data_IF_776839472158
#
_entry.id   IF_776839472158
#
_cell.length_a   1.000
_cell.length_b   1.000
_cell.length_c   1.000
_cell.angle_alpha   90.00
_cell.angle_beta   90.00
_cell.angle_gamma   90.00
#
_symmetry.space_group_name_H-M   'P 1'
#
loop_
_entity.id
_entity.type
_entity.pdbx_description
1 polymer ?
#
# COMPACT_ATOMS: atom_id res chain seq x y z
N UNK A 1 70.75 17.73 -46.50
CA UNK A 1 69.35 17.72 -47.27
C UNK A 1 68.74 16.46 -46.49
N UNK A 2 68.49 16.98 -45.28
CA UNK A 2 67.06 15.77 -44.68
C UNK A 2 66.00 16.07 -44.75
N UNK A 3 65.15 15.11 -44.98
CA UNK A 3 63.60 15.23 -45.11
C UNK A 3 63.26 14.96 -43.70
N UNK A 4 62.58 15.67 -42.61
CA UNK A 4 61.82 15.15 -41.54
C UNK A 4 60.61 13.69 -42.27
N UNK A 5 60.81 12.74 -41.47
CA UNK A 5 59.50 11.78 -41.19
C UNK A 5 58.54 12.42 -40.35
N UNK A 6 57.33 12.37 -40.51
CA UNK A 6 56.25 12.65 -39.55
C UNK A 6 55.80 11.36 -39.43
N UNK A 7 55.63 11.08 -38.18
CA UNK A 7 54.99 10.10 -37.41
C UNK A 7 53.97 10.08 -36.23
N UNK A 8 52.79 9.85 -37.30
CA UNK A 8 51.34 9.88 -36.82
C UNK A 8 50.74 8.56 -35.88
N UNK A 9 50.81 9.45 -34.51
CA UNK A 9 50.45 7.96 -33.70
C UNK A 9 49.25 8.25 -33.62
N UNK A 10 48.34 7.32 -33.87
CA UNK A 10 47.24 7.11 -33.94
C UNK A 10 46.38 6.58 -32.01
N UNK A 11 45.78 7.49 -31.45
CA UNK A 11 45.16 6.94 -30.67
C UNK A 11 43.98 6.53 -30.92
N UNK A 12 43.71 5.49 -30.65
CA UNK A 12 42.53 4.67 -29.96
C UNK A 12 42.02 4.79 -28.90
N UNK A 13 41.07 5.84 -28.94
CA UNK A 13 40.44 5.81 -27.67
C UNK A 13 39.21 4.99 -27.77
N UNK A 14 39.46 3.75 -26.68
CA UNK A 14 38.52 3.06 -26.45
C UNK A 14 37.17 3.28 -25.79
N UNK A 15 36.09 3.73 -25.97
CA UNK A 15 35.10 4.27 -25.80
C UNK A 15 33.81 3.18 -24.78
N UNK A 16 34.20 2.93 -23.21
CA UNK A 16 33.92 2.19 -23.09
C UNK A 16 32.47 2.50 -22.18
N UNK A 17 31.31 1.55 -22.19
CA UNK A 17 30.36 2.11 -22.17
C UNK A 17 29.80 2.90 -20.59
N UNK A 18 29.29 4.01 -20.45
CA UNK A 18 28.63 4.48 -19.33
C UNK A 18 27.50 5.26 -19.96
N UNK A 19 26.81 5.24 -21.12
CA UNK A 19 26.02 5.72 -21.95
C UNK A 19 24.57 5.22 -21.53
N UNK A 20 24.74 3.61 -21.17
CA UNK A 20 23.45 2.66 -20.80
C UNK A 20 22.49 3.65 -19.77
N UNK A 21 23.34 3.88 -19.21
CA UNK A 21 22.26 3.88 -17.69
C UNK A 21 21.68 5.45 -17.29
N UNK A 22 22.64 6.00 -17.87
CA UNK A 22 21.95 8.06 -17.88
C UNK A 22 21.09 7.92 -19.01
N UNK A 23 21.28 7.32 -20.23
CA UNK A 23 19.92 7.21 -21.19
C UNK A 23 18.68 6.94 -20.44
N UNK A 24 18.72 5.66 -20.06
CA UNK A 24 17.70 5.00 -19.16
C UNK A 24 16.82 6.00 -18.29
N UNK A 25 17.52 6.54 -17.36
CA UNK A 25 17.00 7.68 -16.71
C UNK A 25 16.76 9.02 -17.06
N UNK A 26 17.34 9.14 -18.46
CA UNK A 26 17.22 11.01 -18.99
C UNK A 26 15.54 10.67 -19.95
N UNK A 27 14.86 8.89 -20.33
CA UNK A 27 13.85 8.94 -21.10
C UNK A 27 12.96 8.73 -20.01
N UNK A 28 12.91 8.14 -18.99
CA UNK A 28 12.03 7.88 -18.06
C UNK A 28 11.99 9.49 -17.27
N UNK A 29 12.72 10.19 -17.45
CA UNK A 29 12.30 11.85 -16.92
C UNK A 29 11.43 12.24 -17.95
N UNK A 30 11.33 12.24 -19.58
CA UNK A 30 10.31 12.82 -20.42
C UNK A 30 9.11 11.80 -20.64
N UNK A 31 8.65 10.76 -19.61
CA UNK A 31 7.26 10.17 -19.63
C UNK A 31 6.15 10.93 -19.85
N UNK A 32 5.59 11.31 -20.81
CA UNK A 32 4.10 12.15 -20.95
C UNK A 32 3.36 12.10 -19.87
N UNK A 33 3.21 10.29 -19.60
CA UNK A 33 1.89 10.03 -18.67
C UNK A 33 2.23 10.45 -16.99
N UNK A 34 3.63 11.08 -16.89
CA UNK A 34 3.91 11.72 -15.41
C UNK A 34 4.21 13.33 -15.78
N UNK A 35 4.77 13.22 -16.90
CA UNK A 35 4.81 14.98 -16.92
C UNK A 35 4.55 15.93 -15.91
N UNK A 36 2.87 16.07 -15.87
CA UNK A 36 2.63 17.08 -14.44
C UNK A 36 3.27 16.68 -13.09
N UNK A 37 3.94 15.30 -13.05
CA UNK A 37 4.40 14.88 -11.78
C UNK A 37 6.09 15.68 -11.81
N UNK A 38 6.83 15.59 -12.51
CA UNK A 38 7.97 15.28 -13.41
C UNK A 38 8.07 17.32 -13.03
N UNK A 39 6.87 17.65 -13.79
CA UNK A 39 7.18 19.32 -14.04
C UNK A 39 6.91 20.11 -12.48
N UNK A 40 6.25 19.49 -11.14
CA UNK A 40 5.90 19.77 -9.96
C UNK A 40 7.25 19.03 -8.88
N UNK A 41 7.95 18.26 -9.49
CA UNK A 41 9.07 18.11 -9.02
C UNK A 41 8.98 16.75 -7.72
N UNK A 42 7.62 16.44 -7.22
CA UNK A 42 7.20 16.16 -6.13
C UNK A 42 6.09 15.21 -6.65
N UNK A 43 6.29 13.83 -5.65
CA UNK A 43 4.81 13.16 -6.19
C UNK A 43 4.48 12.72 -4.49
N UNK A 44 3.21 13.81 -4.70
CA UNK A 44 2.43 13.41 -3.11
C UNK A 44 1.59 12.44 -3.16
N UNK A 45 2.16 11.29 -2.30
CA UNK A 45 1.68 10.07 -1.49
C UNK A 45 0.65 10.01 -0.29
N UNK A 46 -0.85 10.01 -0.53
CA UNK A 46 -1.83 10.04 0.28
C UNK A 46 -1.31 8.49 1.35
N UNK A 47 -1.01 9.05 2.71
CA UNK A 47 -0.88 7.93 3.68
C UNK A 47 -1.87 7.50 4.89
N UNK A 48 -2.31 6.65 5.04
CA UNK A 48 -3.44 6.48 6.34
C UNK A 48 -2.30 5.61 7.09
N UNK A 49 -2.75 6.33 8.01
CA UNK A 49 -1.68 5.96 9.41
C UNK A 49 -2.21 4.63 10.37
N UNK A 50 -1.54 4.16 11.61
CA UNK A 50 -2.36 3.56 11.97
C UNK A 50 -2.08 1.88 12.03
N UNK A 51 -1.26 1.62 10.77
CA UNK A 51 -0.87 0.41 10.77
C UNK A 51 0.23 -0.11 10.29
N UNK A 52 0.59 -1.53 10.43
CA UNK A 52 1.97 -2.12 10.15
C UNK A 52 2.55 -1.24 8.60
N UNK A 53 1.40 -1.26 7.82
CA UNK A 53 2.24 -1.05 6.19
C UNK A 53 2.26 0.62 6.47
N UNK A 54 1.98 0.95 7.23
CA UNK A 54 1.88 2.91 7.45
C UNK A 54 2.01 3.58 8.67
N UNK A 55 2.84 3.83 9.26
CA UNK A 55 2.93 4.48 11.03
C UNK A 55 3.65 5.52 11.09
N UNK A 56 3.74 6.48 12.61
CA UNK A 56 5.00 7.34 12.51
C UNK A 56 5.85 6.70 13.85
N UNK A 57 7.47 6.43 13.52
CA UNK A 57 8.17 6.70 14.25
C UNK A 57 8.20 6.95 15.52
N UNK A 58 8.05 6.70 16.32
CA UNK A 58 7.55 7.25 17.63
C UNK A 58 9.08 8.13 18.44
N UNK A 59 10.16 7.72 17.88
CA UNK A 59 11.36 8.73 18.34
C UNK A 59 11.50 9.97 17.71
N UNK A 60 10.98 9.90 16.23
CA UNK A 60 11.53 10.99 15.30
C UNK A 60 10.33 11.46 14.72
N UNK A 61 8.97 10.92 14.73
CA UNK A 61 7.76 11.46 14.68
C UNK A 61 7.87 11.19 13.22
N UNK A 62 8.39 11.07 12.25
CA UNK A 62 8.60 10.27 10.33
C UNK A 62 7.83 9.20 10.17
N UNK A 63 7.04 9.38 8.85
CA UNK A 63 6.12 8.58 8.51
C UNK A 63 6.77 7.30 7.60
N UNK A 64 6.66 6.37 8.53
CA UNK A 64 7.36 5.08 7.58
C UNK A 64 6.67 3.86 7.41
N UNK A 65 7.05 2.51 7.19
CA UNK A 65 6.22 1.30 6.24
C UNK A 65 6.30 1.46 5.25
N UNK A 66 5.78 0.03 4.47
CA UNK A 66 5.79 -0.54 3.43
C UNK A 66 5.04 0.48 2.15
N UNK A 67 3.91 1.18 2.65
CA UNK A 67 3.68 1.95 1.74
C UNK A 67 4.62 3.14 1.58
N UNK A 68 5.18 3.78 2.51
CA UNK A 68 5.84 5.14 1.88
C UNK A 68 6.96 4.14 0.96
N UNK A 69 7.86 3.26 1.59
CA UNK A 69 9.00 2.33 0.91
C UNK A 69 8.67 1.97 -0.83
N UNK A 70 7.28 1.77 -1.07
CA UNK A 70 7.07 1.74 -2.09
C UNK A 70 6.77 3.05 -3.03
N UNK A 71 6.34 4.00 -2.23
CA UNK A 71 6.27 5.30 -2.88
C UNK A 71 7.44 5.52 -3.33
N UNK A 72 8.61 6.31 -2.39
CA UNK A 72 10.46 6.45 -2.35
C UNK A 72 10.30 5.58 -4.06
N UNK A 73 10.43 4.73 -4.10
CA UNK A 73 10.61 3.41 -5.09
C UNK A 73 10.21 4.19 -6.30
N UNK A 74 8.77 4.65 -6.46
CA UNK A 74 7.88 4.83 -7.69
C UNK A 74 8.52 6.64 -7.93
N UNK A 75 8.77 7.46 -6.77
CA UNK A 75 8.63 8.55 -6.74
C UNK A 75 10.53 8.68 -7.41
N UNK A 76 11.52 7.88 -6.63
CA UNK A 76 13.16 7.78 -7.29
C UNK A 76 12.82 6.75 -9.20
N UNK A 77 11.76 6.47 -9.50
CA UNK A 77 11.70 5.99 -10.82
C UNK A 77 11.60 6.83 -11.50
N UNK A 78 10.50 7.93 -11.09
CA UNK A 78 10.00 9.17 -12.10
C UNK A 78 11.41 10.62 -11.78
N UNK A 79 12.03 10.20 -10.60
CA UNK A 79 13.48 10.95 -10.69
C UNK A 79 12.77 12.41 -9.95
N UNK A 80 11.78 12.28 -9.38
CA UNK A 80 11.40 13.71 -8.58
C UNK A 80 11.06 13.12 -6.29
N UNK A 81 11.21 13.84 -5.95
CA UNK A 81 11.10 13.71 -3.99
C UNK A 81 9.35 13.23 -3.69
N UNK A 82 9.41 12.78 -2.79
CA UNK A 82 8.27 12.43 -2.29
C UNK A 82 7.94 13.32 -1.24
N UNK A 83 6.12 13.34 -1.12
CA UNK A 83 6.02 13.94 0.08
C UNK A 83 4.66 13.39 0.57
N UNK A 84 4.67 13.14 1.92
CA UNK A 84 3.77 11.86 2.47
C UNK A 84 2.40 13.13 2.76
N UNK A 85 0.86 12.70 2.61
CA UNK A 85 -0.04 13.51 2.76
C UNK A 85 -0.52 12.59 3.70
N UNK A 86 -0.89 13.31 5.05
CA UNK A 86 -1.12 11.68 6.20
C UNK A 86 -2.28 12.58 6.66
N UNK A 87 -2.73 11.18 7.02
CA UNK A 87 -4.68 10.87 7.23
C UNK A 87 -4.42 9.97 8.48
N UNK A 88 -5.26 10.15 9.21
CA UNK A 88 -5.18 9.53 10.69
C UNK A 88 -5.73 8.05 10.62
N UNK A 89 -6.08 7.76 9.76
CA UNK A 89 -6.25 5.88 9.16
C UNK A 89 -6.83 6.01 7.77
N UNK A 90 -6.61 4.62 6.92
CA UNK A 90 -6.75 4.27 5.63
C UNK A 90 -7.77 4.95 5.21
N UNK A 91 -9.00 4.90 5.44
CA UNK A 91 -10.37 4.93 5.04
C UNK A 91 -10.45 6.62 4.67
N UNK A 92 -9.78 7.50 5.80
CA UNK A 92 -10.09 8.97 5.09
C UNK A 92 -8.71 9.25 4.58
N UNK A 93 -7.87 8.43 3.76
CA UNK A 93 -7.32 8.75 2.42
C UNK A 93 -8.07 9.44 1.18
N UNK A 94 -9.42 8.32 1.12
CA UNK A 94 -10.11 8.55 -0.14
C UNK A 94 -10.71 10.20 -0.28
N UNK A 95 -11.22 10.79 1.04
CA UNK A 95 -11.47 11.99 1.28
C UNK A 95 -10.85 13.17 0.35
N UNK A 96 -9.40 12.69 0.35
CA UNK A 96 -8.73 13.71 -0.15
C UNK A 96 -8.30 14.09 -1.73
N UNK A 97 -9.38 12.59 -2.42
CA UNK A 97 -9.45 13.00 -4.05
C UNK A 97 -10.38 13.75 -4.37
N UNK A 98 -11.30 14.23 -3.63
CA UNK A 98 -12.29 15.51 -5.02
C UNK A 98 -11.13 16.98 -4.36
N UNK A 99 -10.60 16.98 -3.60
CA UNK A 99 -9.48 18.15 -3.26
C UNK A 99 -8.50 17.93 -3.92
N UNK A 100 -7.95 16.83 -4.86
CA UNK A 100 -6.46 16.38 -5.26
C UNK A 100 -5.60 16.93 -4.53
N UNK A 101 -5.52 16.45 -3.20
CA UNK A 101 -4.49 16.18 -2.09
C UNK A 101 -3.64 15.47 -2.17
N UNK A 102 -3.38 14.64 -3.02
CA UNK A 102 -2.06 13.54 -3.49
C UNK A 102 -2.41 13.26 -4.59
N UNK A 103 -1.07 12.39 -5.49
CA UNK A 103 -1.08 11.98 -6.76
C UNK A 103 -1.33 10.51 -6.60
N UNK A 104 -0.92 9.78 -5.77
CA UNK A 104 -1.21 8.59 -5.69
C UNK A 104 -1.05 7.98 -4.18
N UNK A 105 -2.13 7.06 -3.56
CA UNK A 105 -2.22 6.39 -2.38
C UNK A 105 -1.97 4.67 -2.45
N UNK A 106 -2.12 4.19 -1.29
CA UNK A 106 -1.75 2.55 -1.41
C UNK A 106 -3.00 1.92 -0.81
N UNK A 107 -4.03 1.51 -1.05
CA UNK A 107 -5.27 0.98 -0.04
C UNK A 107 -5.73 -0.40 -0.94
N UNK A 108 -6.41 -1.02 0.40
CA UNK A 108 -7.48 -2.01 -0.22
C UNK A 108 -7.90 -1.93 -1.36
N UNK A 109 -8.12 -2.82 -2.24
CA UNK A 109 -9.06 -2.65 -3.31
C UNK A 109 -10.85 -2.61 -2.76
N UNK A 110 -11.14 -1.75 -3.50
CA UNK A 110 -13.03 -1.78 -2.97
C UNK A 110 -13.42 -1.13 -4.00
N UNK A 111 -14.91 -1.82 -4.18
CA UNK A 111 -15.87 -1.31 -5.03
C UNK A 111 -16.13 0.38 -4.77
N UNK A 112 -16.56 0.89 -3.76
CA UNK A 112 -16.98 2.15 -3.47
C UNK A 112 -15.63 3.59 -3.64
N UNK A 113 -14.51 2.48 -3.58
CA UNK A 113 -13.41 3.45 -3.53
C UNK A 113 -13.13 3.55 -5.07
N UNK A 114 -13.30 2.93 -5.91
CA UNK A 114 -13.15 2.86 -7.13
C UNK A 114 -14.28 3.19 -7.85
N UNK A 115 -15.40 4.18 -7.32
CA UNK A 115 -16.07 5.11 -7.96
C UNK A 115 -15.72 6.06 -8.09
N UNK A 116 -14.85 6.63 -7.19
CA UNK A 116 -13.87 7.56 -6.68
C UNK A 116 -12.36 7.87 -7.26
N UNK A 117 -11.88 6.63 -7.07
CA UNK A 117 -10.06 6.46 -8.07
C UNK A 117 -10.24 5.63 -8.48
N UNK A 118 -9.35 5.43 -9.51
CA UNK A 118 -8.80 4.47 -10.29
C UNK A 118 -7.78 3.49 -9.74
N UNK A 119 -7.80 2.30 -9.71
CA UNK A 119 -6.46 1.60 -8.87
C UNK A 119 -5.84 0.72 -9.97
N UNK A 120 -4.57 0.46 -9.98
CA UNK A 120 -3.73 -0.32 -10.52
C UNK A 120 -3.77 -1.67 -9.94
N UNK A 121 -2.95 -2.63 -10.56
CA UNK A 121 -3.28 -4.17 -10.47
C UNK A 121 -2.68 -3.57 -9.02
N UNK A 122 -2.92 -5.23 -8.44
CA UNK A 122 -2.52 -5.19 -6.82
C UNK A 122 -0.81 -5.91 -6.86
N UNK A 123 -0.61 -5.21 -6.20
CA UNK A 123 1.16 -5.37 -5.03
C UNK A 123 0.61 -6.53 -4.27
N UNK A 124 0.04 -6.38 -3.22
CA UNK A 124 0.02 -7.44 -1.89
C UNK A 124 -1.43 -7.56 -1.81
N UNK A 125 -1.81 -9.12 -1.02
CA UNK A 125 -2.78 -9.90 -0.56
C UNK A 125 -2.33 -9.82 0.79
N UNK A 126 -4.09 -10.06 1.26
CA UNK A 126 -3.82 -10.65 2.98
C UNK A 126 -5.08 -11.41 2.67
N UNK A 127 -5.44 -12.14 4.04
CA UNK A 127 -6.87 -12.08 4.21
C UNK A 127 -7.29 -11.25 5.34
N UNK A 128 -8.66 -11.01 5.48
CA UNK A 128 -9.22 -10.50 7.02
C UNK A 128 -10.18 -11.47 7.71
N UNK A 129 -9.94 -10.73 8.89
CA UNK A 129 -9.94 -11.83 10.06
C UNK A 129 -10.84 -11.04 11.08
N UNK A 130 -10.59 -11.74 12.45
CA UNK A 130 -11.02 -10.84 13.61
C UNK A 130 -10.16 -11.53 14.86
N UNK A 131 -9.87 -10.36 15.46
CA UNK A 131 -9.12 -10.59 16.93
C UNK A 131 -10.26 -10.53 17.94
N UNK A 132 -9.99 -11.51 18.47
CA UNK A 132 -11.03 -11.69 19.79
C UNK A 132 -10.10 -12.25 20.99
N UNK A 133 -10.76 -11.54 22.25
CA UNK A 133 -10.18 -12.16 23.54
C UNK A 133 -9.57 -13.38 23.70
N UNK A 134 -8.98 -13.76 24.51
CA UNK A 134 -8.19 -15.36 24.37
C UNK A 134 -9.78 -16.38 25.20
N UNK A 135 -10.57 -15.59 25.57
CA UNK A 135 -11.83 -16.57 26.71
C UNK A 135 -12.73 -16.41 25.70
N UNK A 136 -12.82 -15.80 24.44
CA UNK A 136 -14.19 -15.57 23.82
C UNK A 136 -14.35 -16.92 22.94
N UNK A 137 -15.71 -16.80 23.00
CA UNK A 137 -16.32 -18.04 22.66
C UNK A 137 -16.27 -18.45 20.73
N UNK A 138 -16.22 -17.29 20.44
CA UNK A 138 -15.94 -16.99 19.13
C UNK A 138 -14.74 -17.58 18.24
N UNK A 139 -14.53 -18.44 18.18
CA UNK A 139 -13.70 -19.85 17.91
C UNK A 139 -13.38 -19.74 15.80
N UNK A 140 -14.35 -19.23 15.22
CA UNK A 140 -14.12 -19.16 13.80
C UNK A 140 -15.05 -18.00 13.27
N UNK A 141 -14.51 -17.57 11.80
CA UNK A 141 -14.95 -16.34 11.50
C UNK A 141 -16.70 -16.60 11.70
N UNK A 142 -17.74 -17.80 11.30
CA UNK A 142 -18.75 -17.92 11.42
C UNK A 142 -19.50 -17.76 12.71
N UNK A 143 -18.35 -17.87 13.40
CA UNK A 143 -19.01 -18.04 15.01
C UNK A 143 -19.96 -16.01 15.37
N UNK A 144 -19.14 -15.58 15.04
CA UNK A 144 -18.61 -13.90 14.79
C UNK A 144 -20.10 -13.29 14.23
N UNK A 145 -21.11 -13.89 13.22
CA UNK A 145 -22.48 -13.42 12.94
C UNK A 145 -23.17 -13.55 13.29
N UNK A 146 -23.60 -13.51 14.61
CA UNK A 146 -24.83 -13.74 15.48
C UNK A 146 -25.20 -12.63 16.25
N UNK A 147 -26.70 -12.52 16.43
CA UNK A 147 -27.53 -12.02 17.16
C UNK A 147 -26.95 -11.69 18.09
N UNK A 148 -26.62 -10.08 19.19
CA UNK A 148 -26.10 -9.76 20.44
C UNK A 148 -24.02 -9.56 20.26
N UNK A 149 -23.73 -9.69 18.98
CA UNK A 149 -22.19 -9.68 18.36
C UNK A 149 -22.10 -8.56 17.99
N UNK A 150 -20.68 -8.10 18.93
CA UNK A 150 -20.83 -6.53 18.58
C UNK A 150 -19.41 -6.72 17.68
N UNK A 151 -19.25 -6.25 16.65
CA UNK A 151 -17.65 -6.04 16.03
C UNK A 151 -16.84 -4.71 15.35
N UNK A 152 -16.04 -4.27 16.81
CA UNK A 152 -15.11 -3.10 16.17
C UNK A 152 -14.56 -3.07 15.02
N UNK A 153 -14.78 -2.00 14.27
CA UNK A 153 -13.99 -1.50 12.67
C UNK A 153 -13.55 0.15 13.17
N UNK A 154 -12.47 0.31 12.12
CA UNK A 154 -12.67 1.73 11.74
C UNK A 154 -13.17 1.87 10.92
N UNK A 155 -14.17 3.23 11.00
CA UNK A 155 -15.70 3.93 9.74
C UNK A 155 -14.58 3.91 8.52
N UNK A 156 -15.17 3.23 6.95
CA UNK A 156 -14.37 3.47 6.19
C UNK A 156 -13.34 2.65 5.92
N UNK A 157 -12.44 2.03 6.43
CA UNK A 157 -11.40 0.92 6.47
C UNK A 157 -12.27 -0.15 5.46
N UNK A 158 -11.01 -1.01 4.63
CA UNK A 158 -11.37 -1.87 4.24
C UNK A 158 -12.31 -3.28 4.41
N UNK A 159 -12.60 -3.55 6.01
CA UNK A 159 -13.03 -4.42 6.91
C UNK A 159 -14.48 -3.63 7.11
N UNK A 160 -14.72 -2.60 7.54
CA UNK A 160 -15.68 -1.82 7.44
C UNK A 160 -16.44 -1.93 6.29
N UNK A 161 -16.23 -1.70 5.06
CA UNK A 161 -16.90 -1.86 4.12
C UNK A 161 -16.79 -2.87 3.29
N UNK A 162 -16.62 -4.46 3.80
CA UNK A 162 -16.71 -5.75 3.61
C UNK A 162 -18.03 -6.18 4.43
N UNK A 163 -17.67 -6.48 5.88
CA UNK A 163 -18.43 -6.34 6.76
C UNK A 163 -19.72 -6.15 6.67
N UNK A 164 -19.94 -4.74 6.47
CA UNK A 164 -21.16 -4.07 6.15
C UNK A 164 -21.95 -4.45 4.97
N UNK A 165 -21.29 -5.22 4.06
CA UNK A 165 -21.98 -6.13 3.12
C UNK A 165 -22.56 -7.97 3.01
N UNK A 166 -22.22 -8.00 3.94
CA UNK A 166 -21.77 -9.84 4.61
C UNK A 166 -22.43 -9.89 5.70
N UNK A 167 -22.65 -9.18 6.40
CA UNK A 167 -23.24 -9.33 7.98
C UNK A 167 -24.47 -9.27 8.13
N UNK A 168 -24.88 -10.02 8.40
CA UNK A 168 -26.59 -10.45 8.59
C UNK A 168 -27.35 -9.89 10.09
N UNK A 169 -26.57 -10.31 11.34
CA UNK A 169 -27.28 -10.24 12.59
C UNK A 169 -26.13 -10.21 13.33
N UNK A 170 -24.81 -9.72 13.39
CA UNK A 170 -24.11 -9.22 14.31
C UNK A 170 -23.95 -7.55 14.11
N UNK A 171 -23.65 -7.01 14.91
CA UNK A 171 -23.54 -5.55 14.96
C UNK A 171 -22.25 -4.88 14.90
N UNK A 172 -22.08 -4.07 13.99
CA UNK A 172 -20.95 -3.20 13.53
C UNK A 172 -20.71 -1.85 13.95
N UNK A 173 -19.56 -1.93 15.34
CA UNK A 173 -19.57 -0.88 15.84
C UNK A 173 -18.32 0.19 15.11
N UNK A 174 -18.66 1.13 14.50
CA UNK A 174 -17.43 2.32 13.92
C UNK A 174 -16.95 2.95 15.01
N UNK A 175 -15.76 3.16 14.82
CA UNK A 175 -14.85 3.73 15.16
C UNK A 175 -13.94 4.80 14.48
N UNK A 176 -13.17 6.08 14.71
CA UNK A 176 -12.73 7.02 14.31
C UNK A 176 -11.50 6.61 13.91
N UNK A 177 -10.52 5.66 14.76
CA UNK A 177 -9.13 5.14 14.84
C UNK A 177 -9.30 3.54 14.89
N UNK A 178 -8.24 3.51 14.13
CA UNK A 178 -7.91 1.74 14.84
C UNK A 178 -8.09 1.62 16.22
N UNK A 179 -7.08 2.45 16.72
CA UNK A 179 -6.86 2.34 18.30
C UNK A 179 -8.29 1.96 19.05
N UNK A 180 -8.94 2.95 18.78
CA UNK A 180 -10.85 2.92 19.41
C UNK A 180 -11.11 2.30 19.19
N UNK A 181 -10.92 1.49 18.03
CA UNK A 181 -11.54 0.01 17.48
C UNK A 181 -10.70 -1.60 18.31
N UNK A 182 -9.78 -1.66 18.66
CA UNK A 182 -8.68 -2.37 19.72
C UNK A 182 -9.38 -2.02 20.91
N UNK A 183 -9.89 -0.75 21.53
CA UNK A 183 -9.83 -0.48 23.13
C UNK A 183 -11.47 -1.00 23.27
N UNK A 184 -12.52 -0.82 22.22
CA UNK A 184 -13.58 -1.95 22.13
C UNK A 184 -13.68 -3.31 22.84
N UNK A 185 -12.59 -3.91 21.86
CA UNK A 185 -12.61 -5.34 22.61
C UNK A 185 -11.82 -5.41 23.71
N UNK A 186 -10.69 -4.65 24.18
CA UNK A 186 -10.05 -4.46 25.20
C UNK A 186 -10.81 -4.63 26.42
N UNK A 187 -12.00 -3.48 26.48
CA UNK A 187 -13.00 -3.62 27.90
C UNK A 187 -13.81 -4.18 27.77
N UNK A 188 -14.37 -4.81 26.55
CA UNK A 188 -15.55 -5.83 26.66
C UNK A 188 -16.64 -5.13 26.15
N UNK A 189 -16.64 -3.89 25.57
CA UNK A 189 -18.10 -3.17 24.56
C UNK A 189 -17.68 -4.12 23.15
N UNK A 190 -16.74 -4.53 22.49
CA UNK A 190 -16.99 -5.56 21.58
C UNK A 190 -16.29 -7.01 21.70
N UNK A 191 -17.13 -7.40 20.97
CA UNK A 191 -16.67 -9.40 21.00
C UNK A 191 -15.52 -9.39 20.05
N UNK A 192 -15.39 -8.82 19.27
CA UNK A 192 -14.66 -9.10 17.91
C UNK A 192 -13.72 -7.46 17.34
N UNK A 193 -12.84 -7.38 17.00
CA UNK A 193 -11.65 -6.76 16.19
C UNK A 193 -11.59 -7.10 14.20
N UNK A 194 -12.93 -6.52 13.66
CA UNK A 194 -12.39 -7.10 12.28
C UNK A 194 -11.36 -5.97 11.61
N UNK A 195 -10.71 -7.19 10.86
CA UNK A 195 -9.25 -6.19 9.98
C UNK A 195 -8.90 -6.99 9.65
N UNK A 196 -7.51 -6.44 8.35
CA UNK A 196 -6.72 -7.26 8.04
C UNK A 196 -5.85 -7.73 8.79
N UNK A 197 -5.21 -9.36 8.59
CA UNK A 197 -4.50 -10.27 9.59
C UNK A 197 -3.12 -9.25 10.04
N UNK A 198 -2.29 -8.75 9.06
CA UNK A 198 -1.30 -8.54 9.49
C UNK A 198 -1.62 -7.07 10.59
N UNK A 199 -2.25 -6.49 10.48
CA UNK A 199 -3.20 -5.47 11.50
C UNK A 199 -3.58 -6.16 12.90
N UNK A 200 -4.34 -6.72 12.82
CA UNK A 200 -4.76 -7.66 13.98
C UNK A 200 -3.62 -8.10 14.50
N UNK A 201 -3.06 -8.89 14.03
CA UNK A 201 -1.53 -9.96 14.40
C UNK A 201 -0.25 -8.48 15.49
N UNK A 202 -0.23 -7.75 14.79
CA UNK A 202 0.63 -6.24 15.41
C UNK A 202 -0.47 -5.96 16.71
N UNK A 203 -2.03 -5.77 16.44
CA UNK A 203 -2.80 -5.38 17.63
C UNK A 203 -2.59 -6.47 18.60
N UNK A 204 -2.60 -7.55 18.70
CA UNK A 204 -2.12 -8.85 19.20
C UNK A 204 -1.34 -8.72 20.07
N UNK A 205 -0.04 -8.34 19.62
CA UNK A 205 0.94 -8.42 20.11
C UNK A 205 1.03 -7.29 21.01
N UNK A 206 0.11 -6.02 21.30
CA UNK A 206 -0.08 -5.24 22.33
C UNK A 206 -1.02 -5.60 23.15
N UNK A 207 -1.58 -7.38 22.95
CA UNK A 207 -2.97 -7.11 24.12
C UNK A 207 -2.75 -8.84 24.20
N UNK A 208 -1.39 -9.43 24.53
CA UNK A 208 -1.50 -11.01 25.35
C UNK A 208 -2.90 -11.58 25.48
N UNK A 209 -3.80 -10.49 26.06
CA UNK A 209 -4.93 -12.00 25.81
C UNK A 209 -6.00 -11.77 24.97
N UNK A 210 -5.16 -11.43 23.62
CA UNK A 210 -6.19 -11.87 22.39
C UNK A 210 -5.59 -12.66 21.62
N UNK A 211 -6.40 -13.45 20.74
CA UNK A 211 -5.94 -13.98 19.83
C UNK A 211 -6.59 -13.70 18.25
N UNK A 212 -5.82 -13.76 17.14
CA UNK A 212 -6.17 -13.66 16.02
C UNK A 212 -6.69 -15.34 15.56
N UNK A 213 -7.79 -14.74 14.75
CA UNK A 213 -8.70 -16.19 14.15
C UNK A 213 -7.67 -16.66 13.02
N UNK A 214 -7.72 -17.69 12.76
CA UNK A 214 -6.62 -18.56 11.75
C UNK A 214 -7.51 -18.30 10.35
N UNK A 215 -9.10 -18.66 10.22
CA UNK A 215 -9.81 -18.48 9.37
C UNK A 215 -10.04 -16.99 8.79
N UNK A 216 -10.18 -16.90 7.93
CA UNK A 216 -10.69 -15.31 7.59
C UNK A 216 -12.06 -15.30 6.74
N UNK A 217 -12.35 -13.81 6.62
CA UNK A 217 -13.96 -13.95 6.24
C UNK A 217 -13.45 -13.42 4.99
N UNK A 218 -12.68 -12.99 4.06
CA UNK A 218 -12.60 -12.19 3.08
C UNK A 218 -10.70 -12.45 2.33
N UNK A 219 -9.99 -12.91 1.27
CA UNK A 219 -9.44 -12.50 0.65
C UNK A 219 -8.82 -10.76 0.05
N UNK A 220 -8.38 -9.91 1.07
CA UNK A 220 -8.41 -8.39 0.14
C UNK A 220 -6.94 -8.30 -0.48
N UNK A 221 -7.04 -7.18 -1.34
CA UNK A 221 -5.91 -7.33 -2.62
C UNK A 221 -5.54 -6.01 -2.01
N UNK A 222 -4.04 -5.21 -1.73
CA UNK A 222 -3.60 -3.62 -1.63
C UNK A 222 -3.08 -3.55 -2.96
N UNK A 223 -3.94 -2.06 -3.70
CA UNK A 223 -2.98 -1.72 -4.69
C UNK A 223 -2.97 -0.25 -4.90
N UNK A 224 -1.90 0.36 -5.63
CA UNK A 224 -1.82 1.50 -5.70
C UNK A 224 -3.18 2.61 -6.47
N UNK A 225 -3.57 3.51 -6.02
CA UNK A 225 -5.01 4.33 -7.08
C UNK A 225 -4.10 5.76 -6.96
N UNK A 226 -5.21 6.60 -8.03
CA UNK A 226 -4.88 7.32 -8.93
C UNK A 226 -6.15 8.31 -8.49
N UNK A 227 -6.05 9.26 -8.65
CA UNK A 227 -8.12 9.76 -9.05
C UNK A 227 -8.09 10.11 -10.22
N UNK A 228 -9.51 10.34 -10.32
CA UNK A 228 -10.18 9.63 -11.50
C UNK A 228 -9.31 10.64 -12.96
N UNK A 229 -9.54 9.64 -13.86
CA UNK A 229 -9.09 10.24 -15.34
C UNK A 229 -7.62 10.45 -15.46
N UNK A 230 -6.79 10.47 -14.93
CA UNK A 230 -5.14 10.33 -14.69
C UNK A 230 -4.97 8.83 -15.31
N UNK A 231 -5.54 8.31 -16.49
CA UNK A 231 -5.20 6.89 -16.80
C UNK A 231 -3.75 6.90 -17.64
N UNK A 232 -3.15 7.78 -18.35
CA UNK A 232 -1.94 7.54 -18.29
C UNK A 232 -0.93 7.68 -17.00
N UNK A 233 -1.30 8.25 -15.99
CA UNK A 233 -0.71 8.02 -14.59
C UNK A 233 -0.55 6.43 -13.79
N UNK A 234 -2.07 5.73 -14.12
CA UNK A 234 -2.38 4.62 -14.11
C UNK A 234 -2.10 3.71 -14.62
N UNK A 235 -1.43 4.09 -16.29
CA UNK A 235 -0.72 3.47 -16.84
C UNK A 235 0.71 2.81 -16.58
N UNK A 236 1.32 4.49 -15.95
CA UNK A 236 2.74 3.97 -15.64
C UNK A 236 3.11 3.29 -14.16
N UNK A 237 2.42 3.98 -13.49
CA UNK A 237 2.08 2.71 -11.88
C UNK A 237 2.03 1.34 -12.00
N UNK A 238 0.82 1.40 -13.16
CA UNK A 238 1.02 -0.03 -13.80
C UNK A 238 1.91 -1.24 -13.89
N UNK A 239 2.62 -0.89 -14.63
CA UNK A 239 4.01 -0.86 -15.52
C UNK A 239 4.81 -0.94 -13.91
N UNK A 240 5.23 0.15 -13.28
CA UNK A 240 6.01 0.20 -12.31
C UNK A 240 5.96 -0.98 -11.18
N UNK A 241 4.41 -1.42 -10.61
CA UNK A 241 4.08 -2.25 -10.08
C UNK A 241 4.16 -4.14 -10.49
N UNK A 242 4.17 -4.05 -11.67
CA UNK A 242 4.49 -5.38 -12.44
C UNK A 242 6.00 -5.51 -12.00
N UNK A 243 7.13 -4.35 -12.28
CA UNK A 243 8.45 -4.39 -12.35
C UNK A 243 8.26 -4.69 -11.28
N UNK A 244 8.25 -3.85 -10.08
CA UNK A 244 8.54 -4.07 -8.53
C UNK A 244 8.08 -5.49 -8.22
N UNK A 245 7.33 -6.26 -8.43
CA UNK A 245 6.95 -7.69 -8.47
C UNK A 245 7.90 -8.40 -8.81
N UNK A 246 8.34 -8.24 -10.05
CA UNK A 246 9.37 -9.15 -10.92
C UNK A 246 10.74 -9.00 -10.66
N UNK A 247 11.22 -7.83 -10.19
CA UNK A 247 12.90 -7.84 -9.54
C UNK A 247 12.68 -8.10 -7.75
N UNK A 248 11.39 -8.48 -7.62
CA UNK A 248 11.08 -8.85 -5.99
C UNK A 248 11.30 -7.42 -4.72
N UNK A 249 11.07 -6.37 -5.33
CA UNK A 249 11.19 -5.37 -4.59
C UNK A 249 9.89 -5.18 -3.44
N UNK A 250 9.01 -5.49 -4.13
CA UNK A 250 7.68 -5.88 -3.34
C UNK A 250 7.78 -7.11 -2.43
N UNK A 251 8.77 -8.03 -2.84
CA UNK A 251 8.87 -8.91 -1.19
C UNK A 251 9.57 -8.21 -0.40
N UNK A 252 11.06 -7.66 -1.11
CA UNK A 252 11.86 -7.35 0.12
C UNK A 252 11.06 -6.25 0.83
N UNK A 253 10.17 -5.82 0.55
CA UNK A 253 9.36 -4.15 1.55
C UNK A 253 9.46 -5.10 2.51
N UNK A 254 7.93 -6.05 2.59
CA UNK A 254 7.32 -6.76 2.87
C UNK A 254 8.10 -7.30 4.15
N UNK A 255 9.43 -8.31 3.54
CA UNK A 255 10.24 -8.81 4.56
C UNK A 255 11.24 -7.79 5.48
N UNK A 256 11.73 -7.18 5.05
CA UNK A 256 12.35 -5.73 6.13
C UNK A 256 11.15 -4.95 7.00
N UNK A 257 9.98 -4.92 6.79
CA UNK A 257 9.20 -4.83 7.16
C UNK A 257 8.43 -5.96 8.66
N UNK A 258 8.59 -6.99 8.27
CA UNK A 258 8.63 -8.16 9.34
C UNK A 258 7.05 -8.43 9.44
N UNK A 259 6.26 -8.14 8.34
CA UNK A 259 5.45 -8.25 7.70
C UNK A 259 4.53 -9.73 7.91
N UNK A 260 3.70 -10.26 8.65
CA UNK A 260 3.28 -11.94 8.56
C UNK A 260 1.56 -12.13 7.97
N UNK A 261 1.35 -12.49 7.00
CA UNK A 261 0.27 -13.03 6.47
C UNK A 261 -0.13 -11.88 5.39
N UNK A 262 0.78 -11.59 4.85
CA UNK A 262 0.93 -11.00 3.78
C UNK A 262 1.54 -12.08 2.65
N UNK A 263 1.60 -11.68 1.15
CA UNK A 263 2.01 -12.07 0.46
C UNK A 263 1.92 -11.26 -0.91
N UNK A 264 3.05 -11.29 -1.84
CA UNK A 264 2.97 -10.51 -3.03
C UNK A 264 1.73 -10.87 -4.35
N UNK A 265 0.95 -10.25 -4.74
CA UNK A 265 0.00 -10.36 -5.38
C UNK A 265 0.24 -11.05 -6.41
N UNK A 266 -0.18 -12.46 -7.27
CA UNK A 266 -0.11 -12.58 -8.22
C UNK A 266 0.25 -11.68 -9.44
N UNK A 267 0.88 -12.06 -10.62
CA UNK A 267 1.04 -11.19 -11.37
C UNK A 267 -0.22 -11.46 -12.44
N UNK A 268 -1.19 -10.77 -12.61
CA UNK A 268 -2.48 -11.11 -13.41
C UNK A 268 -2.09 -11.29 -14.75
N UNK A 269 -2.34 -12.45 -15.60
CA UNK A 269 -1.99 -12.69 -16.85
C UNK A 269 -2.96 -12.07 -17.49
N UNK A 270 -2.35 -11.35 -18.34
CA UNK A 270 -3.05 -10.52 -19.48
C UNK A 270 -4.20 -11.17 -19.81
N UNK A 271 -5.71 -11.08 -19.45
CA UNK A 271 -6.40 -11.73 -20.14
C UNK A 271 -6.71 -10.90 -21.25
N UNK A 272 -6.14 -12.23 -22.56
CA UNK A 272 -7.11 -11.67 -23.88
C UNK A 272 -7.82 -12.01 -24.21
N UNK A 273 -8.85 -11.08 -23.97
CA UNK A 273 -10.39 -10.93 -24.36
C UNK A 273 -10.01 -10.13 -25.62
#
# INVERSE_FOLDING_TARGET
>A
MNPLALVVVGILALGIGIGGKQIACAQQAQDPRVADLIQSGKLRVGVGLGTPLAFKDPTTGEVRGPTLDLGRALAARIGIDLVAIEYPRPGAVIEGVGSNAWDVAFLVVDANRAKQADFSRPYLQTDSTYLVLAGSSIHNVADADQPGIRIAVPRGDGSDLELTRVLKRAELVRTDTIAAALELVRVGSAHARGGPRPVLLAESAKLPSSRVLDDGFTVISYAALVPKGAAGRLAYINEFIDEAKAVGLVKRIIESAGLRGVQVAPVSKSGTQ
#
